data_IF_160165176062
#
_entry.id   IF_160165176062
#
_cell.length_a   1.000
_cell.length_b   1.000
_cell.length_c   1.000
_cell.angle_alpha   90.00
_cell.angle_beta   90.00
_cell.angle_gamma   90.00
#
_symmetry.space_group_name_H-M   'P 1'
#
loop_
_entity.id
_entity.type
_entity.pdbx_description
1 polymer ?
#
# COMPACT_ATOMS: atom_id res chain seq x y z
N UNK A 1 -47.72 -10.07 47.05
CA UNK A 1 -48.81 -10.99 47.49
C UNK A 1 -48.37 -12.03 48.52
N UNK A 2 -48.53 -12.17 49.83
CA UNK A 2 -48.36 -13.54 50.91
C UNK A 2 -48.92 -14.42 50.05
N UNK A 3 -47.53 -15.43 50.43
CA UNK A 3 -47.31 -16.60 49.13
C UNK A 3 -46.81 -16.97 47.57
N UNK A 4 -45.61 -15.24 47.52
CA UNK A 4 -44.62 -15.91 46.27
C UNK A 4 -43.56 -16.12 47.00
N UNK A 5 -42.99 -17.48 46.03
CA UNK A 5 -41.99 -17.98 46.42
C UNK A 5 -40.73 -17.98 45.08
N UNK A 6 -41.05 -17.04 44.39
CA UNK A 6 -40.35 -16.21 43.26
C UNK A 6 -39.53 -15.04 43.70
N UNK A 7 -37.71 -14.85 43.75
CA UNK A 7 -36.96 -13.57 43.97
C UNK A 7 -36.99 -12.28 43.53
N UNK A 8 -38.08 -12.01 42.56
CA UNK A 8 -38.81 -10.57 42.26
C UNK A 8 -39.97 -10.81 42.12
N UNK A 9 -40.92 -9.62 42.23
CA UNK A 9 -42.37 -9.59 42.05
C UNK A 9 -42.88 -8.87 40.75
N UNK A 10 -41.99 -8.02 40.13
CA UNK A 10 -41.89 -7.18 38.85
C UNK A 10 -40.57 -6.82 38.50
N UNK A 11 -40.85 -6.88 37.10
CA UNK A 11 -39.50 -6.44 36.49
C UNK A 11 -40.01 -5.67 35.07
N UNK A 12 -39.59 -4.15 34.95
CA UNK A 12 -39.87 -3.33 33.63
C UNK A 12 -38.69 -3.82 32.80
N UNK A 13 -38.82 -4.67 31.67
CA UNK A 13 -37.82 -4.01 30.66
C UNK A 13 -37.62 -3.44 29.77
N UNK A 14 -36.77 -2.02 29.39
CA UNK A 14 -36.96 -1.23 28.16
C UNK A 14 -35.91 -1.39 27.51
N UNK A 15 -35.98 -1.70 26.32
CA UNK A 15 -35.00 -1.67 24.60
C UNK A 15 -35.23 -0.35 24.71
N UNK A 16 -34.11 0.39 24.94
CA UNK A 16 -33.46 1.31 24.80
C UNK A 16 -32.41 0.98 23.69
N UNK A 17 -33.62 1.97 22.00
CA UNK A 17 -32.66 1.86 20.86
C UNK A 17 -31.90 2.86 20.94
N UNK A 18 -30.27 2.49 20.86
CA UNK A 18 -29.10 3.44 20.44
C UNK A 18 -28.85 3.79 19.28
N UNK A 19 -29.76 4.98 19.34
CA UNK A 19 -28.87 5.35 17.29
C UNK A 19 -27.73 6.05 17.67
N UNK A 20 -26.75 5.39 17.05
CA UNK A 20 -25.70 5.60 16.67
C UNK A 20 -25.58 7.01 15.77
N UNK A 21 -24.28 7.58 16.12
CA UNK A 21 -23.86 9.15 14.86
C UNK A 21 -23.72 8.16 13.14
N UNK A 22 -23.97 8.24 12.82
CA UNK A 22 -23.50 7.67 11.28
C UNK A 22 -22.35 8.34 10.97
N UNK A 23 -21.09 8.25 10.54
CA UNK A 23 -20.27 8.88 9.55
C UNK A 23 -20.02 8.92 8.10
N UNK A 24 -20.35 9.83 7.61
CA UNK A 24 -20.01 9.62 5.64
C UNK A 24 -18.65 10.29 5.46
N UNK A 25 -18.11 9.65 4.36
CA UNK A 25 -17.38 10.12 3.27
C UNK A 25 -17.44 11.44 3.00
N UNK A 26 -16.41 12.21 3.17
CA UNK A 26 -15.99 13.39 2.91
C UNK A 26 -15.39 13.57 1.42
N UNK A 27 -13.92 13.08 1.74
CA UNK A 27 -12.63 12.82 0.82
C UNK A 27 -12.08 11.83 0.68
N UNK A 28 -11.51 11.43 -0.48
CA UNK A 28 -10.70 10.02 -0.64
C UNK A 28 -9.66 10.24 -2.06
N UNK A 29 -8.30 10.69 -1.99
CA UNK A 29 -7.20 11.02 -2.25
C UNK A 29 -6.40 9.69 -2.55
N UNK A 30 -5.62 9.26 -3.80
CA UNK A 30 -4.66 8.36 -3.69
C UNK A 30 -3.43 8.98 -4.90
N UNK A 31 -2.49 9.17 -4.55
CA UNK A 31 -1.48 9.84 -4.90
C UNK A 31 -0.62 8.86 -5.03
N UNK A 32 0.45 8.84 -5.89
CA UNK A 32 1.66 8.25 -6.16
C UNK A 32 2.18 8.29 -7.66
N UNK A 33 3.44 7.76 -7.84
CA UNK A 33 3.97 7.90 -8.99
C UNK A 33 3.35 6.82 -10.14
N UNK A 34 2.35 5.64 -9.49
CA UNK A 34 1.55 4.49 -10.29
C UNK A 34 2.91 3.51 -10.89
N UNK A 35 3.84 3.35 -10.21
CA UNK A 35 5.25 2.42 -11.00
C UNK A 35 5.03 1.21 -9.96
N UNK A 36 5.69 0.29 -11.02
CA UNK A 36 5.57 -0.96 -9.71
C UNK A 36 6.68 -0.65 -8.88
N UNK A 37 6.83 -1.62 -7.26
CA UNK A 37 7.60 -0.77 -6.28
C UNK A 37 7.76 0.77 -5.79
N UNK A 38 6.93 1.36 -6.39
CA UNK A 38 6.77 2.60 -5.42
C UNK A 38 5.86 2.92 -5.12
N UNK A 39 5.82 3.75 -4.09
CA UNK A 39 5.15 4.19 -3.12
C UNK A 39 3.61 4.82 -3.38
N UNK A 40 2.42 4.11 -3.07
CA UNK A 40 1.00 4.63 -3.32
C UNK A 40 0.20 5.38 -1.49
N UNK A 41 0.19 6.37 -2.00
CA UNK A 41 -0.64 7.09 -0.58
C UNK A 41 -1.90 7.11 -0.59
N UNK A 42 -2.46 6.61 -0.02
CA UNK A 42 -4.35 6.94 0.32
C UNK A 42 -4.33 7.64 1.36
N UNK A 43 -5.38 8.79 1.27
CA UNK A 43 -5.51 9.35 1.97
C UNK A 43 -7.11 9.83 2.21
N UNK A 44 -7.82 9.59 3.03
CA UNK A 44 -9.82 9.56 3.76
C UNK A 44 -9.66 10.79 4.62
N UNK A 45 -10.78 11.38 4.41
CA UNK A 45 -11.72 12.15 5.34
C UNK A 45 -12.88 11.94 5.38
N UNK A 46 -13.55 11.81 6.60
CA UNK A 46 -14.89 11.72 7.17
C UNK A 46 -15.53 12.60 7.89
N UNK A 47 -16.46 12.59 7.93
CA UNK A 47 -17.38 13.58 9.03
C UNK A 47 -18.22 12.36 9.70
N UNK A 48 -18.10 13.14 10.95
CA UNK A 48 -17.13 13.57 11.98
C UNK A 48 -16.44 12.84 12.21
N UNK A 49 -14.71 13.30 12.36
CA UNK A 49 -13.51 12.86 12.11
C UNK A 49 -13.50 12.14 13.32
N UNK A 50 -13.43 12.48 14.32
CA UNK A 50 -13.24 11.43 15.73
C UNK A 50 -13.96 10.46 15.60
N UNK A 51 -14.94 10.26 15.00
CA UNK A 51 -16.02 8.83 15.41
C UNK A 51 -15.24 7.97 13.98
N UNK A 52 -14.70 8.42 13.06
CA UNK A 52 -14.37 7.94 12.14
C UNK A 52 -13.31 6.42 12.16
N UNK A 53 -13.72 5.61 11.52
CA UNK A 53 -12.88 4.04 11.57
C UNK A 53 -12.72 4.06 9.79
N UNK A 54 -11.67 3.77 9.71
CA UNK A 54 -11.11 3.65 8.37
C UNK A 54 -10.27 2.33 7.67
N UNK A 55 -10.88 1.40 6.89
CA UNK A 55 -10.49 0.48 6.19
C UNK A 55 -10.09 0.78 5.08
N UNK A 56 -8.30 0.41 4.13
CA UNK A 56 -8.19 0.52 3.08
C UNK A 56 -7.83 -0.68 2.77
N UNK A 57 -8.55 -1.03 1.05
CA UNK A 57 -8.23 -2.45 0.62
C UNK A 57 -7.55 -1.68 -0.90
N UNK A 58 -6.97 -2.86 -1.44
CA UNK A 58 -6.94 -2.78 -3.35
C UNK A 58 -7.24 -4.33 -3.61
N UNK A 59 -7.71 -3.61 -4.86
CA UNK A 59 -8.08 -5.37 -5.52
C UNK A 59 -6.98 -5.16 -6.67
N UNK A 60 -6.16 -6.43 -6.91
CA UNK A 60 -4.98 -6.36 -7.73
C UNK A 60 -5.77 -6.63 -9.41
N UNK A 61 -5.07 -6.41 -10.29
CA UNK A 61 -5.29 -6.97 -11.40
C UNK A 61 -5.62 -8.38 -11.79
N UNK A 62 -5.22 -9.42 -10.66
CA UNK A 62 -5.61 -11.09 -11.03
C UNK A 62 -7.16 -10.81 -10.21
N UNK A 63 -7.83 -9.83 -9.80
CA UNK A 63 -8.82 -9.93 -9.28
C UNK A 63 -9.31 -10.04 -7.83
N UNK A 64 -7.48 -10.21 -6.81
CA UNK A 64 -7.55 -10.15 -6.02
C UNK A 64 -7.97 -9.41 -4.91
N UNK A 65 -8.32 -9.29 -3.24
CA UNK A 65 -8.80 -8.19 -2.59
C UNK A 65 -7.67 -8.38 -1.49
N UNK A 66 -7.01 -7.26 -1.66
CA UNK A 66 -5.59 -7.77 -0.40
C UNK A 66 -5.75 -6.03 0.52
N UNK A 67 -5.91 -6.36 2.07
CA UNK A 67 -6.83 -5.75 2.85
C UNK A 67 -5.20 -5.46 3.26
N UNK A 68 -5.23 -3.42 3.43
CA UNK A 68 -3.75 -2.86 3.13
C UNK A 68 -4.20 -2.40 4.79
N UNK A 69 -4.84 -2.08 5.28
CA UNK A 69 -5.65 -1.47 6.90
C UNK A 69 -6.44 -1.84 7.05
N UNK A 70 -6.86 -2.60 8.25
CA UNK A 70 -8.52 -2.88 8.94
C UNK A 70 -8.50 -1.63 9.80
N UNK A 71 -9.95 -1.73 9.93
CA UNK A 71 -10.40 -0.31 10.73
C UNK A 71 -9.57 -0.13 11.71
N UNK A 72 -9.33 1.43 11.91
CA UNK A 72 -8.23 1.80 12.74
C UNK A 72 -8.92 3.54 12.30
N UNK A 73 -8.72 4.53 13.40
CA UNK A 73 -8.76 5.71 13.23
C UNK A 73 -7.81 6.84 12.20
N UNK A 74 -6.84 5.81 11.93
CA UNK A 74 -5.70 6.33 11.07
C UNK A 74 -7.00 6.24 9.27
N UNK A 75 -6.57 7.56 9.11
CA UNK A 75 -6.92 7.83 7.88
C UNK A 75 -6.04 7.56 6.59
N UNK A 76 -4.75 7.46 6.49
CA UNK A 76 -4.21 6.95 5.80
C UNK A 76 -3.62 5.48 5.67
N UNK A 77 -2.59 5.50 4.41
CA UNK A 77 -2.49 4.21 4.06
C UNK A 77 -1.47 4.41 3.38
N UNK A 78 -0.34 3.23 3.03
CA UNK A 78 0.28 3.05 2.02
C UNK A 78 0.46 1.80 1.64
N UNK A 79 0.51 1.91 -0.10
CA UNK A 79 0.54 0.60 -0.74
C UNK A 79 1.69 0.44 -1.59
N UNK A 80 2.45 -0.55 -1.74
CA UNK A 80 3.67 -0.85 -2.94
C UNK A 80 3.15 -1.59 -3.86
N UNK A 81 2.81 -1.71 -5.13
CA UNK A 81 2.39 -2.57 -6.33
C UNK A 81 3.84 -3.40 -7.02
N UNK A 82 3.17 -4.67 -6.64
CA UNK A 82 4.02 -6.07 -7.22
C UNK A 82 4.10 -6.11 -8.90
N UNK A 83 3.34 -5.61 -9.24
CA UNK A 83 3.03 -5.59 -10.70
C UNK A 83 2.05 -5.24 -11.48
N UNK A 84 2.45 -4.82 -12.53
CA UNK A 84 1.85 -3.70 -13.63
C UNK A 84 0.27 -4.04 -13.84
N UNK A 85 -1.02 -3.06 -14.06
CA UNK A 85 -1.74 -3.41 -14.49
C UNK A 85 -3.21 -2.65 -14.21
N UNK A 86 -4.06 -2.60 -13.61
CA UNK A 86 -5.40 -2.06 -13.17
C UNK A 86 -5.46 -2.59 -11.73
N UNK A 87 -5.86 -1.39 -11.12
CA UNK A 87 -5.96 -1.84 -9.44
C UNK A 87 -7.15 -0.85 -9.50
N UNK A 88 -7.68 -1.57 -8.08
CA UNK A 88 -9.15 -0.35 -7.66
C UNK A 88 -8.79 -0.51 -5.85
N UNK A 89 -8.82 0.76 -5.77
CA UNK A 89 -8.19 0.96 -4.47
C UNK A 89 -9.82 1.67 -3.44
N UNK A 90 -9.91 1.15 -2.58
CA UNK A 90 -11.60 1.09 -1.98
C UNK A 90 -10.75 1.84 -0.13
N UNK A 91 -11.68 2.50 -0.22
CA UNK A 91 -11.93 3.55 1.43
C UNK A 91 -13.07 2.93 2.17
N UNK A 92 -13.50 2.26 2.59
CA UNK A 92 -14.66 1.65 3.24
C UNK A 92 -14.91 2.74 4.94
N UNK A 93 -15.87 3.53 5.66
CA UNK A 93 -15.62 4.28 6.67
C UNK A 93 -16.76 4.02 7.34
N UNK A 94 -16.92 3.76 8.88
CA UNK A 94 -17.79 3.39 9.78
C UNK A 94 -17.38 4.12 11.30
N UNK A 95 -18.61 4.50 11.62
CA UNK A 95 -18.25 5.05 13.12
C UNK A 95 -17.85 3.67 14.03
N UNK A 96 -16.74 4.36 15.42
CA UNK A 96 -16.39 3.26 16.17
C UNK A 96 -17.34 2.27 16.79
N UNK A 97 -18.56 2.61 16.93
CA UNK A 97 -19.43 1.94 18.00
C UNK A 97 -20.64 1.17 16.88
N UNK A 98 -20.52 1.62 16.08
CA UNK A 98 -21.51 0.49 14.68
C UNK A 98 -20.89 -0.75 14.37
N UNK A 99 -22.18 -1.72 14.42
CA UNK A 99 -22.33 -2.98 14.27
C UNK A 99 -21.93 -3.28 12.32
N UNK A 100 -22.42 -2.06 11.92
CA UNK A 100 -22.28 -2.02 10.63
C UNK A 100 -20.78 -2.47 9.83
N UNK A 101 -20.94 -3.15 8.48
CA UNK A 101 -19.70 -3.49 8.20
C UNK A 101 -18.96 -2.12 7.62
N UNK A 102 -19.75 -1.45 6.90
CA UNK A 102 -19.49 0.05 6.83
C UNK A 102 -20.26 0.83 6.42
N UNK A 103 -20.44 2.20 6.98
CA UNK A 103 -21.38 3.20 6.38
C UNK A 103 -21.24 3.97 5.47
N UNK A 104 -20.15 4.15 4.72
CA UNK A 104 -20.07 4.66 3.68
C UNK A 104 -18.64 4.40 3.19
N UNK A 105 -18.58 4.42 1.57
CA UNK A 105 -17.11 4.47 0.93
C UNK A 105 -17.06 4.87 0.27
N UNK A 106 -15.75 4.53 -1.19
CA UNK A 106 -15.48 5.39 -2.36
C UNK A 106 -14.20 4.56 -2.28
N UNK A 107 -14.57 4.81 -3.76
CA UNK A 107 -13.20 3.64 -4.72
C UNK A 107 -12.32 4.44 -5.81
N UNK A 108 -11.36 4.07 -6.16
CA UNK A 108 -10.23 5.00 -7.28
C UNK A 108 -9.81 3.67 -8.04
N UNK A 109 -10.04 3.81 -9.85
CA UNK A 109 -9.47 3.35 -10.18
C UNK A 109 -7.78 3.70 -10.74
N UNK A 110 -6.83 2.84 -10.48
CA UNK A 110 -5.49 3.49 -11.24
C UNK A 110 -4.72 2.48 -12.26
N UNK A 111 -3.90 2.82 -12.77
CA UNK A 111 -3.34 2.09 -13.53
C UNK A 111 -1.99 2.29 -13.31
N UNK A 112 -0.99 1.06 -12.80
CA UNK A 112 0.52 1.01 -12.55
C UNK A 112 0.92 0.14 -13.48
N UNK A 113 2.17 1.14 -14.17
CA UNK A 113 2.97 0.45 -14.86
C UNK A 113 4.17 -0.09 -14.67
N UNK A 114 4.58 -0.24 -15.47
CA UNK A 114 6.27 -1.86 -14.99
C UNK A 114 7.15 -0.40 -14.55
N UNK A 115 7.68 -0.96 -13.85
CA UNK A 115 9.30 0.12 -13.51
C UNK A 115 10.19 0.18 -14.46
N UNK A 116 10.33 0.70 -15.60
CA UNK A 116 11.24 0.84 -16.24
C UNK A 116 12.81 1.40 -16.07
N UNK A 117 12.96 1.67 -14.78
CA UNK A 117 14.22 1.94 -13.84
C UNK A 117 14.78 0.51 -14.33
N UNK A 118 15.54 0.05 -15.66
CA UNK A 118 16.15 -0.80 -16.23
C UNK A 118 17.83 -0.77 -15.05
N UNK A 119 17.36 -1.93 -14.80
CA UNK A 119 18.58 -2.99 -13.94
C UNK A 119 19.79 -2.49 -14.68
N UNK A 120 21.24 -1.85 -14.72
CA UNK A 120 21.96 -2.09 -15.43
C UNK A 120 22.60 -3.39 -15.70
N UNK A 121 22.62 -4.07 -16.93
CA UNK A 121 23.45 -4.66 -17.22
C UNK A 121 24.92 -5.13 -18.11
N UNK A 122 25.36 -5.81 -17.61
CA UNK A 122 26.71 -5.46 -18.62
C UNK A 122 26.39 -6.11 -19.41
N UNK A 123 26.83 -5.54 -20.78
CA UNK A 123 26.75 -5.76 -22.53
C UNK A 123 28.08 -5.89 -22.65
N UNK A 124 29.47 -5.80 -22.89
CA UNK A 124 30.25 -5.84 -22.74
C UNK A 124 31.23 -5.96 -21.80
N UNK A 125 32.59 -5.98 -21.44
CA UNK A 125 33.52 -6.06 -21.05
C UNK A 125 34.91 -6.34 -22.02
N UNK A 126 35.66 -5.49 -22.49
CA UNK A 126 37.42 -5.14 -22.67
C UNK A 126 38.50 -5.09 -22.58
N UNK A 127 38.97 -5.54 -22.75
CA UNK A 127 40.44 -5.57 -21.99
C UNK A 127 41.72 -5.51 -23.38
N UNK A 128 42.06 -4.06 -23.35
CA UNK A 128 43.02 -3.95 -23.91
C UNK A 128 44.56 -3.16 -24.02
N UNK A 129 45.80 -3.84 -24.27
CA UNK A 129 47.04 -3.58 -23.89
C UNK A 129 47.63 -4.27 -23.19
N UNK A 130 48.37 -4.50 -21.76
CA UNK A 130 49.19 -5.01 -21.21
C UNK A 130 50.36 -6.22 -21.81
N UNK A 131 50.96 -6.16 -22.86
CA UNK A 131 51.21 -7.40 -24.00
C UNK A 131 52.96 -6.81 -22.90
N UNK A 132 53.32 -6.12 -22.76
CA UNK A 132 54.57 -6.40 -22.56
C UNK A 132 54.88 -5.18 -20.86
N UNK A 133 55.83 -5.99 -19.40
CA UNK A 133 56.07 -5.37 -18.67
C UNK A 133 55.92 -4.28 -18.20
N UNK A 134 54.85 -2.98 -17.29
CA UNK A 134 54.89 -1.58 -17.10
C UNK A 134 54.09 -0.78 -18.31
N UNK A 135 53.39 -1.67 -19.34
CA UNK A 135 52.77 -0.83 -19.83
C UNK A 135 51.49 -1.30 -19.39
N UNK A 136 50.67 0.14 -19.70
CA UNK A 136 49.20 0.15 -19.21
C UNK A 136 48.37 -0.76 -19.96
N UNK A 137 47.36 -1.35 -18.61
CA UNK A 137 46.23 -2.04 -19.39
C UNK A 137 45.00 -1.19 -19.46
N UNK A 138 44.24 -1.21 -20.61
CA UNK A 138 43.01 -0.56 -20.44
C UNK A 138 41.71 -1.09 -20.61
N UNK A 139 40.73 -0.82 -19.33
CA UNK A 139 39.74 -1.73 -18.69
C UNK A 139 38.13 -0.91 -19.34
N UNK A 140 36.89 -0.70 -20.48
CA UNK A 140 36.35 -0.74 -20.66
C UNK A 140 35.21 -1.28 -20.45
N UNK A 141 34.00 -0.71 -20.16
CA UNK A 141 32.68 -1.98 -19.82
C UNK A 141 31.45 -0.84 -20.68
N UNK A 142 30.47 -1.82 -21.16
CA UNK A 142 28.97 -1.12 -22.05
C UNK A 142 27.93 -1.56 -20.88
N UNK A 143 27.24 -0.43 -20.36
CA UNK A 143 26.11 -1.57 -20.28
C UNK A 143 24.66 -0.91 -20.19
N UNK A 144 23.72 -1.33 -20.15
CA UNK A 144 22.39 -0.71 -20.60
C UNK A 144 21.59 -0.68 -19.05
N UNK A 145 20.88 0.28 -18.75
CA UNK A 145 20.90 1.74 -19.89
C UNK A 145 22.05 2.59 -19.59
N UNK A 146 22.88 2.92 -20.22
CA UNK A 146 23.87 3.15 -20.66
C UNK A 146 23.99 4.77 -19.47
N UNK A 147 22.78 5.50 -19.01
CA UNK A 147 22.64 6.63 -18.19
C UNK A 147 22.38 6.38 -16.74
N UNK A 148 23.44 6.57 -16.10
CA UNK A 148 23.33 6.32 -14.44
C UNK A 148 23.96 5.08 -14.65
N UNK A 149 24.38 4.37 -15.61
CA UNK A 149 25.29 3.11 -15.01
C UNK A 149 26.47 3.69 -14.16
N UNK A 150 26.97 3.01 -12.92
CA UNK A 150 28.48 2.83 -12.12
C UNK A 150 29.11 1.66 -12.74
N UNK A 151 30.43 1.81 -12.48
CA UNK A 151 31.40 0.72 -12.77
C UNK A 151 32.44 0.83 -11.74
N UNK A 152 32.63 -0.42 -11.63
CA UNK A 152 33.47 -1.31 -10.85
C UNK A 152 34.38 -2.11 -11.08
N UNK A 153 36.02 -1.61 -11.38
CA UNK A 153 37.01 -2.80 -11.94
C UNK A 153 37.66 -3.28 -11.11
N UNK A 154 38.58 -4.25 -11.36
CA UNK A 154 39.00 -5.02 -10.18
C UNK A 154 39.86 -6.13 -11.04
N UNK A 155 41.66 -5.60 -10.72
CA UNK A 155 42.36 -6.75 -11.33
C UNK A 155 43.16 -7.45 -10.25
N UNK A 156 43.47 -8.68 -10.64
CA UNK A 156 44.09 -9.69 -9.69
C UNK A 156 45.44 -10.13 -10.50
N UNK A 157 46.38 -10.25 -9.11
CA UNK A 157 47.96 -10.55 -9.56
C UNK A 157 47.68 -12.29 -9.57
N UNK A 158 48.41 -13.22 -10.48
CA UNK A 158 49.04 -14.38 -9.99
C UNK A 158 49.73 -14.34 -8.96
N UNK A 159 49.63 -15.86 -8.51
CA UNK A 159 50.48 -16.21 -6.92
C UNK A 159 51.18 -16.73 -7.60
#
# INVERSE_FOLDING_TARGET
HKLSSKAYDDYDLRDFNVKYSTVALGEFNVDGANIVEHDIVMNAKANPQNEALYKFAIRNPNGEWIVIQDYSSKNNSVYVPKEPGEYRVVVHVKSKNSSAVYEDYNFKDIKIVENVEKKSALKEFTVNGGDLIGSPINLSALADPSDNSLYKFGVRDPK
#
